data_IF_312676943547
#
_entry.id   IF_312676943547
#
_cell.length_a   1.000
_cell.length_b   1.000
_cell.length_c   1.000
_cell.angle_alpha   90.00
_cell.angle_beta   90.00
_cell.angle_gamma   90.00
#
_symmetry.space_group_name_H-M   'P 1'
#
loop_
_entity.id
_entity.type
_entity.pdbx_description
1 polymer ?
#
# COMPACT_ATOMS: atom_id res chain seq x y z
N UNK A 1 24.60 -42.95 55.05
CA UNK A 1 24.07 -43.80 55.10
C UNK A 1 22.64 -44.42 54.58
N UNK A 2 23.11 -46.22 53.73
CA UNK A 2 22.32 -46.99 53.12
C UNK A 2 21.14 -46.72 52.81
N UNK A 3 21.56 -47.65 51.06
CA UNK A 3 21.80 -48.86 50.76
C UNK A 3 20.68 -49.07 49.69
N UNK A 4 20.92 -49.89 48.52
CA UNK A 4 20.70 -50.82 47.79
C UNK A 4 19.01 -51.08 47.49
N UNK A 5 18.77 -51.93 46.13
CA UNK A 5 19.65 -52.45 45.21
C UNK A 5 18.72 -53.01 44.16
N UNK A 6 19.13 -53.03 43.08
CA UNK A 6 18.74 -53.93 41.85
C UNK A 6 17.40 -54.80 42.20
N UNK A 7 16.66 -55.22 40.45
CA UNK A 7 17.13 -56.22 40.06
C UNK A 7 16.64 -55.90 38.69
N UNK A 8 17.51 -56.92 37.52
CA UNK A 8 16.82 -57.33 36.26
C UNK A 8 15.74 -57.83 35.86
N UNK A 9 15.16 -57.87 34.78
CA UNK A 9 14.99 -59.07 34.13
C UNK A 9 15.00 -59.38 32.45
N UNK A 10 15.20 -59.54 31.88
CA UNK A 10 15.24 -59.82 30.57
C UNK A 10 14.16 -61.01 29.90
N UNK A 11 13.69 -60.66 29.17
CA UNK A 11 12.72 -61.45 28.17
C UNK A 11 12.55 -61.48 26.51
N UNK A 12 13.90 -62.47 25.90
CA UNK A 12 13.60 -61.94 24.57
C UNK A 12 12.79 -63.48 24.16
N UNK A 13 12.39 -62.76 22.64
CA UNK A 13 11.42 -63.80 21.76
C UNK A 13 11.26 -63.52 20.34
N UNK A 14 12.67 -64.05 19.44
CA UNK A 14 12.65 -63.78 18.05
C UNK A 14 10.98 -64.68 17.54
N UNK A 15 10.79 -64.55 16.24
CA UNK A 15 9.67 -64.71 15.29
C UNK A 15 10.11 -64.61 14.28
N UNK A 16 10.77 -64.88 12.89
CA UNK A 16 10.86 -65.13 11.88
C UNK A 16 9.53 -65.67 11.18
N UNK A 17 9.03 -64.80 10.25
CA UNK A 17 8.44 -65.66 8.96
C UNK A 17 8.60 -64.65 8.23
N UNK A 18 9.02 -65.10 6.77
CA UNK A 18 8.70 -65.32 5.26
C UNK A 18 8.11 -64.28 4.36
N UNK A 19 9.13 -64.27 3.16
CA UNK A 19 9.07 -63.26 1.85
C UNK A 19 7.24 -63.92 1.53
N UNK A 20 6.67 -63.64 0.71
CA UNK A 20 5.58 -63.75 -0.27
C UNK A 20 5.99 -62.83 -1.64
N UNK A 21 6.69 -63.16 -2.40
CA UNK A 21 6.27 -62.29 -4.11
C UNK A 21 5.48 -62.32 -4.44
N UNK A 22 4.61 -61.57 -5.12
CA UNK A 22 3.34 -61.28 -5.70
C UNK A 22 3.32 -59.96 -6.68
N UNK A 23 3.94 -60.19 -8.08
CA UNK A 23 4.08 -59.47 -9.15
C UNK A 23 2.14 -58.61 -9.93
N UNK A 24 2.46 -57.69 -9.98
CA UNK A 24 1.24 -57.50 -10.58
C UNK A 24 0.29 -55.98 -10.42
N UNK A 25 0.92 -54.94 -11.06
CA UNK A 25 -0.12 -54.56 -12.02
C UNK A 25 -0.04 -52.70 -11.66
N UNK A 26 0.44 -52.28 -13.25
CA UNK A 26 1.01 -50.48 -12.95
C UNK A 26 -0.90 -50.32 -13.32
N UNK A 27 -1.12 -49.06 -12.49
CA UNK A 27 -2.12 -48.51 -12.81
C UNK A 27 -1.35 -46.93 -12.13
N UNK A 28 -1.28 -46.05 -13.48
CA UNK A 28 -0.98 -44.43 -13.50
C UNK A 28 -2.57 -43.77 -12.50
N UNK A 29 -2.03 -43.64 -11.32
CA UNK A 29 -3.09 -43.00 -10.52
C UNK A 29 -2.30 -40.84 -10.61
N UNK A 30 -3.38 -40.62 -11.63
CA UNK A 30 -2.82 -39.43 -11.56
C UNK A 30 -3.11 -39.00 -9.69
N UNK A 31 -2.52 -37.91 -9.36
CA UNK A 31 -1.90 -37.30 -8.31
C UNK A 31 -2.42 -36.00 -9.11
N UNK A 32 -4.06 -36.36 -8.27
CA UNK A 32 -4.37 -34.55 -8.32
C UNK A 32 -3.97 -33.79 -7.20
N UNK A 33 -3.05 -32.90 -7.93
CA UNK A 33 -2.19 -32.22 -7.00
C UNK A 33 -3.22 -30.91 -6.29
N UNK A 34 -4.06 -31.05 -5.63
CA UNK A 34 -4.41 -30.79 -4.52
C UNK A 34 -3.01 -29.08 -3.80
N UNK A 35 -3.17 -28.13 -4.59
CA UNK A 35 -2.25 -27.85 -4.10
C UNK A 35 -2.92 -26.58 -2.69
N UNK A 36 -3.19 -27.30 -1.63
CA UNK A 36 -3.09 -26.86 -0.16
C UNK A 36 -2.05 -25.34 -0.27
N UNK A 37 -3.20 -23.63 -0.49
CA UNK A 37 -2.52 -23.14 0.34
C UNK A 37 -2.01 -23.35 1.08
N UNK A 38 -0.64 -23.10 1.90
CA UNK A 38 -0.51 -23.34 3.31
C UNK A 38 -1.05 -21.52 3.56
N UNK A 39 -2.07 -20.76 3.70
CA UNK A 39 -2.36 -19.49 4.91
C UNK A 39 -1.59 -20.20 5.73
N UNK A 40 -0.59 -19.74 6.11
CA UNK A 40 0.37 -19.55 7.58
C UNK A 40 -0.52 -18.93 8.36
N UNK A 41 -1.17 -19.14 8.77
CA UNK A 41 -2.03 -18.47 10.80
C UNK A 41 -1.06 -17.70 10.79
N UNK A 42 -0.86 -16.21 10.62
CA UNK A 42 -0.26 -15.17 11.01
C UNK A 42 -0.96 -14.56 11.77
N UNK A 43 -0.49 -14.57 13.05
CA UNK A 43 -1.33 -13.45 14.21
C UNK A 43 -0.14 -12.14 15.00
N UNK A 44 -1.08 -11.53 15.42
CA UNK A 44 0.05 -10.28 15.21
C UNK A 44 -1.13 -8.75 15.35
N UNK A 45 -1.04 -8.01 15.62
CA UNK A 45 -0.74 -7.09 15.36
C UNK A 45 -0.06 -5.40 14.60
N UNK A 46 -0.58 -5.15 13.26
CA UNK A 46 0.28 -4.29 12.40
C UNK A 46 0.36 -3.48 12.27
N UNK A 47 0.72 -2.22 12.80
CA UNK A 47 0.92 -0.55 12.61
C UNK A 47 1.63 -0.53 10.96
N UNK A 48 0.73 0.18 10.04
CA UNK A 48 0.55 0.30 8.94
C UNK A 48 0.86 1.78 8.69
N UNK A 49 2.53 2.20 8.29
CA UNK A 49 2.21 3.86 7.77
C UNK A 49 1.73 3.91 6.38
N UNK A 50 0.86 4.76 6.24
CA UNK A 50 0.13 4.41 4.55
C UNK A 50 0.05 5.40 4.09
N UNK A 51 0.30 6.15 3.17
CA UNK A 51 -0.01 7.53 2.75
C UNK A 51 -1.62 8.04 2.12
N UNK A 52 -1.56 9.26 2.34
CA UNK A 52 -2.69 9.64 2.98
C UNK A 52 -3.68 9.19 1.81
N UNK A 53 -3.34 9.54 0.10
CA UNK A 53 -4.60 8.69 -0.47
C UNK A 53 -4.80 7.67 -0.57
N UNK A 54 -4.31 6.48 0.04
CA UNK A 54 -4.60 5.50 0.51
C UNK A 54 -5.61 4.96 1.61
N UNK A 55 -6.20 5.81 2.14
CA UNK A 55 -6.81 6.15 3.23
C UNK A 55 -7.80 4.79 3.25
N UNK A 56 -9.05 5.13 2.12
CA UNK A 56 -10.51 4.58 1.94
C UNK A 56 -9.74 2.93 1.60
N UNK A 57 -9.08 3.19 0.69
CA UNK A 57 -8.43 1.58 -0.18
C UNK A 57 -7.91 1.11 0.72
N UNK A 58 -7.38 1.43 1.62
CA UNK A 58 -6.43 0.41 2.60
C UNK A 58 -7.80 -0.01 3.74
N UNK A 59 -8.89 0.57 4.46
CA UNK A 59 -9.04 0.07 5.00
C UNK A 59 -10.41 -1.34 4.93
N UNK A 60 -10.38 -0.56 3.15
CA UNK A 60 -11.13 -2.20 2.87
C UNK A 60 -10.53 -2.90 2.20
N UNK A 61 -9.31 -3.26 2.10
CA UNK A 61 -7.68 -4.32 1.58
C UNK A 61 -7.97 -4.52 3.56
N UNK A 62 -7.88 -4.02 4.54
CA UNK A 62 -7.78 -4.63 6.03
C UNK A 62 -8.98 -5.20 5.76
N UNK A 63 -10.01 -4.54 5.79
CA UNK A 63 -11.44 -5.86 6.05
C UNK A 63 -11.32 -7.67 5.29
N UNK A 64 -10.71 -7.44 4.14
CA UNK A 64 -10.38 -8.43 3.22
C UNK A 64 -9.48 -9.76 3.97
N UNK A 65 -7.87 -8.51 4.43
CA UNK A 65 -7.22 -9.35 5.14
C UNK A 65 -7.37 -9.96 6.62
N UNK A 66 -8.36 -9.31 7.03
CA UNK A 66 -8.66 -9.40 8.57
C UNK A 66 -9.42 -11.06 8.48
N UNK A 67 -10.39 -10.96 7.18
CA UNK A 67 -11.43 -11.75 6.90
C UNK A 67 -10.22 -12.86 6.60
N UNK A 68 -9.55 -13.01 5.80
CA UNK A 68 -8.28 -14.27 5.73
C UNK A 68 -7.30 -14.63 6.42
N UNK A 69 -7.10 -13.86 7.25
CA UNK A 69 -6.43 -14.13 8.57
C UNK A 69 -6.79 -12.93 9.76
N UNK A 70 -7.34 -14.51 10.57
CA UNK A 70 -8.84 -13.48 11.64
C UNK A 70 -7.75 -13.84 12.91
N UNK A 71 -6.53 -13.54 13.33
CA UNK A 71 -6.06 -13.54 14.06
C UNK A 71 -4.96 -13.05 14.02
N UNK A 72 -4.80 -11.87 13.16
CA UNK A 72 -4.25 -10.76 12.67
C UNK A 72 -5.12 -9.34 12.69
N UNK A 73 -4.47 -8.36 12.98
CA UNK A 73 -5.32 -7.02 13.15
C UNK A 73 -4.75 -6.51 12.72
N UNK A 74 -5.01 -5.07 11.90
CA UNK A 74 -3.98 -3.77 11.04
C UNK A 74 -4.82 -2.71 11.70
N UNK A 75 -3.77 -1.94 12.12
CA UNK A 75 -4.13 -0.22 12.66
C UNK A 75 -3.06 0.54 11.43
N UNK A 76 -3.83 1.42 11.13
CA UNK A 76 -3.13 2.73 10.22
C UNK A 76 -2.58 3.92 10.72
N UNK A 77 -1.77 4.28 10.30
CA UNK A 77 -1.33 5.86 10.00
C UNK A 77 -1.33 6.62 8.66
N UNK A 78 -2.12 7.74 8.72
CA UNK A 78 -2.03 7.97 7.11
C UNK A 78 -1.62 9.57 7.25
N UNK A 79 -0.66 9.97 6.77
CA UNK A 79 -0.47 11.31 6.52
C UNK A 79 0.35 11.22 4.72
N UNK A 80 1.12 12.29 5.02
CA UNK A 80 1.81 13.00 3.46
C UNK A 80 2.97 11.92 3.98
N UNK A 81 3.09 11.31 2.51
CA UNK A 81 4.81 10.22 3.01
C UNK A 81 5.82 10.83 3.52
N UNK A 82 6.13 11.66 2.92
CA UNK A 82 7.12 12.62 3.66
C UNK A 82 7.19 12.47 4.94
N UNK A 83 6.02 12.55 5.38
CA UNK A 83 5.97 12.55 6.92
C UNK A 83 5.88 11.73 7.85
N UNK A 84 5.31 10.69 7.02
CA UNK A 84 5.82 8.92 7.75
C UNK A 84 7.10 8.32 7.67
N UNK A 85 7.76 9.57 7.01
CA UNK A 85 9.28 9.21 6.29
C UNK A 85 9.85 8.97 7.53
N UNK A 86 9.78 10.50 8.00
CA UNK A 86 10.01 11.38 8.95
C UNK A 86 10.03 11.01 10.12
N UNK A 87 8.60 9.97 10.59
CA UNK A 87 7.90 9.83 11.14
C UNK A 87 9.17 8.33 12.07
N UNK A 88 9.36 7.33 10.99
CA UNK A 88 9.74 6.35 11.08
C UNK A 88 11.84 6.56 11.31
N UNK A 89 12.18 7.86 10.55
CA UNK A 89 13.40 7.96 10.88
C UNK A 89 13.70 8.54 12.59
N UNK A 90 12.45 9.24 13.00
CA UNK A 90 12.71 9.46 14.29
C UNK A 90 12.37 8.65 15.62
N UNK A 91 12.06 6.88 15.03
CA UNK A 91 11.94 5.93 15.85
C UNK A 91 10.73 5.95 15.90
N UNK A 92 9.54 5.72 15.12
CA UNK A 92 8.18 5.65 14.92
C UNK A 92 8.16 3.72 14.47
N UNK A 93 7.29 3.04 15.87
CA UNK A 93 7.30 2.09 15.56
C UNK A 93 6.01 1.70 14.17
N UNK A 94 6.76 0.97 13.78
CA UNK A 94 5.60 1.00 12.08
C UNK A 94 6.68 -0.69 11.54
N UNK A 95 5.03 -1.73 11.27
CA UNK A 95 5.72 -2.87 10.28
C UNK A 95 5.95 -2.86 8.96
N UNK A 96 4.76 -1.83 8.32
CA UNK A 96 4.88 -1.36 7.55
C UNK A 96 4.79 -0.15 6.66
N UNK A 97 5.46 0.55 5.75
CA UNK A 97 5.29 1.57 5.07
C UNK A 97 4.75 1.21 3.52
N UNK A 98 4.18 2.11 3.16
CA UNK A 98 3.26 2.25 1.75
C UNK A 98 3.09 4.14 1.30
N UNK A 99 4.28 4.44 0.59
CA UNK A 99 4.41 5.90 -0.29
C UNK A 99 3.77 6.00 -1.51
N UNK A 100 3.31 7.11 -1.54
CA UNK A 100 2.76 7.50 -2.88
C UNK A 100 3.68 8.19 -4.06
N UNK A 101 5.19 8.27 -3.64
CA UNK A 101 6.20 7.60 -4.80
C UNK A 101 7.39 7.23 -4.81
N UNK A 102 8.15 6.40 -5.49
CA UNK A 102 9.59 5.82 -5.24
C UNK A 102 10.67 6.82 -4.62
N UNK A 103 10.51 8.12 -5.07
CA UNK A 103 11.50 8.86 -4.41
C UNK A 103 11.49 9.03 -2.83
N UNK A 104 10.80 9.56 -2.41
CA UNK A 104 9.74 9.24 -0.71
C UNK A 104 10.01 7.81 -0.16
N UNK A 105 9.97 6.68 -0.93
CA UNK A 105 10.26 5.51 -0.26
C UNK A 105 11.86 4.92 -0.34
N UNK A 106 13.01 5.73 -1.95
CA UNK A 106 13.96 5.59 -1.09
C UNK A 106 14.77 6.66 -0.29
N UNK A 107 14.48 7.73 0.12
CA UNK A 107 14.72 7.55 1.00
C UNK A 107 14.69 7.05 2.22
N UNK A 108 13.41 6.50 2.45
CA UNK A 108 13.33 5.52 3.70
C UNK A 108 14.18 4.36 3.82
N UNK A 109 14.53 3.77 2.29
CA UNK A 109 15.57 2.98 2.05
C UNK A 109 16.98 3.43 2.37
N UNK A 110 17.41 4.79 1.94
CA UNK A 110 18.95 5.67 2.31
C UNK A 110 18.63 5.93 3.41
N UNK A 111 17.79 5.97 4.58
CA UNK A 111 18.00 5.87 6.29
C UNK A 111 17.72 4.34 7.04
N UNK A 112 17.91 3.56 6.29
CA UNK A 112 18.20 2.18 6.57
C UNK A 112 16.81 1.83 7.50
N UNK A 113 15.61 2.13 7.36
CA UNK A 113 14.18 2.16 8.21
C UNK A 113 13.25 1.09 6.93
N UNK A 114 13.90 0.46 6.13
CA UNK A 114 13.43 -0.77 5.01
C UNK A 114 14.21 -1.67 5.19
N UNK A 115 13.61 -2.90 5.55
CA UNK A 115 13.93 -4.59 5.32
C UNK A 115 13.57 -4.89 4.11
N UNK A 116 14.82 -5.12 3.17
CA UNK A 116 14.50 -5.90 1.96
C UNK A 116 14.56 -4.95 0.93
N UNK A 117 13.79 -5.31 0.31
CA UNK A 117 13.10 -4.77 -1.39
C UNK A 117 11.48 -3.83 -1.19
N UNK A 118 11.55 -2.54 -1.69
CA UNK A 118 10.47 -2.60 -1.71
C UNK A 118 9.88 -2.83 -3.18
N UNK A 119 8.56 -2.91 -3.37
CA UNK A 119 7.38 -3.66 -4.40
C UNK A 119 6.83 -2.18 -4.80
N UNK A 120 6.42 -1.99 -6.12
CA UNK A 120 5.41 -1.29 -6.39
C UNK A 120 4.07 -2.34 -6.67
N UNK A 121 3.25 -1.84 -5.79
CA UNK A 121 1.50 -2.23 -5.46
C UNK A 121 0.42 -1.40 -6.45
N UNK A 122 0.48 -0.28 -7.14
CA UNK A 122 -0.34 0.69 -7.82
C UNK A 122 0.45 2.07 -8.22
N UNK A 123 -0.11 2.52 -9.16
CA UNK A 123 0.18 4.15 -9.95
C UNK A 123 -1.26 4.78 -9.59
N UNK A 124 -0.77 5.98 -10.04
CA UNK A 124 -1.84 7.17 -9.21
C UNK A 124 -1.41 8.35 -10.30
N UNK A 125 -2.70 9.26 -10.70
CA UNK A 125 -2.26 10.07 -11.80
C UNK A 125 -2.85 11.24 -11.16
N UNK A 126 -2.66 12.75 -11.54
CA UNK A 126 -3.67 13.99 -11.30
C UNK A 126 -4.36 13.62 -11.83
N UNK A 127 -5.45 15.13 -11.35
CA UNK A 127 -6.50 15.83 -11.86
C UNK A 127 -6.87 16.92 -11.19
N UNK A 128 -6.90 18.13 -12.55
CA UNK A 128 -7.59 18.94 -11.86
C UNK A 128 -8.83 19.24 -11.13
N UNK A 129 -8.93 19.92 -9.68
CA UNK A 129 -10.73 20.12 -9.08
C UNK A 129 -10.80 21.55 -8.82
N UNK A 130 -12.23 21.54 -9.09
CA UNK A 130 -12.49 22.96 -8.48
C UNK A 130 -13.47 22.49 -7.10
N UNK A 131 -14.37 23.46 -6.23
CA UNK A 131 -15.03 22.89 -5.51
C UNK A 131 -16.62 22.94 -6.89
N UNK A 132 -17.39 22.47 -6.44
CA UNK A 132 -18.52 21.70 -7.08
C UNK A 132 -19.32 23.08 -7.94
N UNK A 133 -19.75 23.17 -9.15
CA UNK A 133 -19.56 24.20 -9.73
C UNK A 133 -19.14 24.77 -10.19
N UNK A 134 -18.00 24.69 -9.68
CA UNK A 134 -16.91 25.80 -10.82
C UNK A 134 -17.23 26.97 -10.45
N UNK A 135 -16.96 27.37 -9.27
CA UNK A 135 -17.68 28.81 -9.17
C UNK A 135 -16.75 29.94 -9.84
N UNK A 136 -15.46 29.75 -9.43
CA UNK A 136 -14.58 30.53 -10.31
C UNK A 136 -13.98 30.49 -11.84
N UNK A 137 -14.68 29.71 -12.30
CA UNK A 137 -15.22 29.28 -13.77
C UNK A 137 -13.48 28.91 -14.37
N UNK A 138 -12.82 28.41 -13.33
CA UNK A 138 -11.44 27.64 -14.14
C UNK A 138 -11.79 26.41 -15.27
N UNK A 139 -10.56 26.00 -16.12
CA UNK A 139 -10.98 25.37 -17.38
C UNK A 139 -10.40 24.56 -17.59
N UNK A 140 -8.79 25.00 -17.07
CA UNK A 140 -7.49 23.87 -17.20
C UNK A 140 -6.44 24.44 -16.30
N UNK A 141 -5.22 24.30 -16.40
CA UNK A 141 -4.17 24.59 -15.96
C UNK A 141 -3.39 25.51 -17.01
N UNK A 142 -4.43 26.94 -17.61
CA UNK A 142 -4.23 27.67 -18.47
C UNK A 142 -4.48 29.27 -18.02
N UNK A 143 -4.90 29.91 -18.38
CA UNK A 143 -4.94 31.64 -18.24
C UNK A 143 -6.28 31.39 -17.10
N UNK A 144 -7.51 30.72 -16.88
CA UNK A 144 -8.36 30.51 -16.08
C UNK A 144 -8.13 30.61 -14.53
N UNK A 145 -6.80 30.51 -14.22
CA UNK A 145 -5.83 30.35 -13.00
C UNK A 145 -5.36 31.45 -12.62
N UNK A 146 -5.47 32.45 -13.33
CA UNK A 146 -4.95 33.75 -13.49
C UNK A 146 -5.30 34.84 -12.04
N UNK A 147 -6.66 34.38 -11.96
CA UNK A 147 -7.60 35.22 -10.63
C UNK A 147 -7.85 33.90 -9.82
N UNK A 148 -7.37 32.55 -9.62
CA UNK A 148 -8.05 31.98 -8.81
C UNK A 148 -7.10 31.45 -7.69
N UNK A 149 -7.51 31.29 -6.78
CA UNK A 149 -6.49 30.49 -5.33
C UNK A 149 -6.09 29.07 -6.07
N UNK A 150 -5.11 28.80 -6.64
CA UNK A 150 -5.02 27.79 -6.72
C UNK A 150 -4.04 27.11 -5.72
N UNK A 151 -4.43 25.72 -5.60
CA UNK A 151 -3.55 24.89 -4.20
C UNK A 151 -3.14 23.90 -4.66
N UNK A 152 -2.41 23.55 -4.18
CA UNK A 152 -1.27 22.25 -4.55
C UNK A 152 -0.61 22.10 -3.88
N UNK A 153 -0.01 20.83 -3.92
CA UNK A 153 0.86 20.05 -2.34
C UNK A 153 2.72 20.79 -2.88
N UNK A 154 3.70 20.96 -1.67
CA UNK A 154 4.91 21.30 -1.89
C UNK A 154 5.77 20.02 -2.45
N UNK A 155 6.60 21.05 -3.04
CA UNK A 155 7.66 20.01 -4.09
C UNK A 155 8.16 18.93 -3.42
N UNK A 156 8.07 19.16 -2.17
CA UNK A 156 9.33 17.77 -1.72
C UNK A 156 8.48 16.80 -0.99
N UNK A 157 6.77 17.00 -1.46
CA UNK A 157 6.32 15.51 -1.33
C UNK A 157 5.33 14.94 -2.57
N UNK A 158 4.85 13.70 -2.66
CA UNK A 158 4.71 12.86 -3.66
C UNK A 158 4.07 13.69 -4.68
N UNK A 159 2.54 14.39 -4.32
CA UNK A 159 1.94 14.77 -5.30
C UNK A 159 2.30 16.22 -5.55
N UNK A 160 3.17 16.77 -5.06
CA UNK A 160 3.81 18.09 -5.19
C UNK A 160 5.21 17.82 -6.22
N UNK A 161 6.36 16.83 -6.11
CA UNK A 161 6.68 16.15 -6.91
C UNK A 161 6.33 16.17 -8.63
N UNK A 162 5.25 15.29 -8.47
CA UNK A 162 4.77 14.79 -10.05
C UNK A 162 3.89 15.98 -10.06
N UNK A 163 3.17 17.05 -9.28
CA UNK A 163 2.71 18.48 -9.91
C UNK A 163 3.84 19.23 -10.55
N UNK A 164 4.82 19.54 -10.35
CA UNK A 164 6.12 19.88 -10.75
C UNK A 164 6.69 19.31 -12.04
N UNK A 165 6.51 18.12 -12.35
CA UNK A 165 6.34 16.98 -13.37
C UNK A 165 5.71 17.18 -14.84
N UNK A 166 4.69 17.55 -14.00
CA UNK A 166 3.04 18.07 -14.68
C UNK A 166 3.04 19.49 -15.37
N UNK A 167 3.79 20.54 -14.75
CA UNK A 167 3.68 21.50 -14.92
C UNK A 167 4.64 21.76 -16.18
N UNK A 168 6.39 20.93 -15.89
CA UNK A 168 7.02 20.99 -17.11
C UNK A 168 6.82 20.33 -18.66
N UNK A 169 6.11 19.00 -18.32
CA UNK A 169 5.90 18.42 -19.30
C UNK A 169 4.52 19.52 -20.16
N UNK A 170 3.68 20.26 -20.03
CA UNK A 170 2.68 21.00 -20.01
C UNK A 170 3.14 22.45 -20.97
N UNK A 171 4.51 22.63 -20.29
CA UNK A 171 5.36 24.23 -20.34
C UNK A 171 4.52 25.27 -19.73
N UNK A 172 3.24 24.88 -18.35
CA UNK A 172 2.97 26.01 -17.80
C UNK A 172 3.36 26.30 -16.24
N UNK A 173 3.19 27.61 -16.22
CA UNK A 173 3.80 27.76 -14.62
C UNK A 173 3.21 27.98 -13.45
N UNK A 174 2.98 27.54 -12.56
CA UNK A 174 2.19 27.37 -11.91
C UNK A 174 2.21 28.21 -10.79
N UNK A 175 1.38 29.41 -10.16
CA UNK A 175 1.81 29.98 -9.07
C UNK A 175 0.62 30.17 -8.05
N UNK A 176 0.62 28.68 -7.21
CA UNK A 176 -0.04 28.46 -6.14
C UNK A 176 -0.11 29.42 -5.15
N UNK A 177 -1.64 29.58 -4.54
CA UNK A 177 -1.71 30.22 -3.41
C UNK A 177 -1.23 29.90 -2.12
N UNK A 178 -1.33 28.59 -2.04
CA UNK A 178 -0.85 28.13 -1.17
C UNK A 178 -0.58 26.29 -1.53
N UNK A 179 1.00 25.42 -0.40
CA UNK A 179 1.56 24.74 -0.56
C UNK A 179 1.20 23.63 0.81
N UNK A 180 0.80 22.15 0.30
CA UNK A 180 0.42 21.70 1.35
C UNK A 180 0.76 20.41 1.27
N UNK A 181 0.88 19.66 2.71
CA UNK A 181 2.09 18.48 2.85
C UNK A 181 1.53 17.35 2.72
N UNK A 182 0.30 17.36 1.81
CA UNK A 182 -0.26 16.05 1.75
C UNK A 182 -1.64 16.13 0.86
N UNK A 183 -1.99 15.22 -0.49
CA UNK A 183 -2.97 15.24 -1.37
C UNK A 183 -4.02 15.84 -0.27
N UNK A 184 -4.68 15.29 0.75
CA UNK A 184 -5.79 15.06 1.66
C UNK A 184 -6.30 16.83 1.74
N UNK A 185 -4.75 17.57 2.15
CA UNK A 185 -5.13 18.67 2.82
C UNK A 185 -5.51 20.09 1.47
N UNK A 186 -4.95 19.41 0.46
CA UNK A 186 -5.35 20.02 -0.87
C UNK A 186 -7.24 20.20 -1.02
N UNK A 187 -7.29 18.53 -1.03
CA UNK A 187 -9.31 17.93 -0.92
C UNK A 187 -9.51 19.02 -0.19
N UNK A 188 -9.33 18.78 0.96
CA UNK A 188 -9.91 19.49 2.16
C UNK A 188 -10.53 21.19 2.05
N UNK A 189 -9.07 21.72 1.46
CA UNK A 189 -8.98 22.95 0.83
C UNK A 189 -9.71 23.47 0.02
N UNK A 190 -10.28 22.42 -0.94
CA UNK A 190 -11.17 22.42 -2.25
C UNK A 190 -12.36 22.24 -1.91
N UNK A 191 -12.93 21.64 -0.86
CA UNK A 191 -14.06 21.09 -0.59
C UNK A 191 -14.52 21.88 0.82
N UNK A 192 -13.70 23.05 1.34
CA UNK A 192 -13.97 23.77 2.27
C UNK A 192 -14.10 24.78 1.31
N UNK A 193 -14.06 25.38 0.57
CA UNK A 193 -13.88 26.37 -0.38
C UNK A 193 -12.88 27.63 0.01
N UNK A 194 -11.60 27.12 0.47
CA UNK A 194 -10.60 27.97 0.82
C UNK A 194 -9.20 27.36 -0.41
N UNK A 195 -10.09 26.88 -1.32
CA UNK A 195 -9.39 27.25 -2.55
C UNK A 195 -10.42 27.28 -4.03
N UNK A 196 -9.56 27.56 -4.88
CA UNK A 196 -10.96 27.76 -6.07
C UNK A 196 -10.20 26.50 -7.22
N UNK A 197 -9.24 25.97 -7.04
CA UNK A 197 -9.04 24.86 -7.71
C UNK A 197 -7.57 24.18 -7.51
N UNK A 198 -7.10 22.93 -7.37
CA UNK A 198 -6.81 22.06 -6.73
C UNK A 198 -6.25 20.79 -7.87
N UNK A 199 -4.73 20.64 -7.44
CA UNK A 199 -4.26 19.54 -8.12
C UNK A 199 -4.30 18.27 -7.39
N UNK A 200 -4.91 16.98 -7.02
CA UNK A 200 -5.49 15.96 -6.75
C UNK A 200 -5.16 14.59 -7.27
N UNK A 201 -5.14 13.43 -6.61
CA UNK A 201 -4.87 12.24 -7.62
C UNK A 201 -6.67 12.08 -8.00
N UNK A 202 -6.46 11.23 -9.06
CA UNK A 202 -7.39 11.18 -9.47
C UNK A 202 -8.41 10.42 -8.81
N UNK A 203 -8.39 9.63 -7.93
CA UNK A 203 -8.78 8.74 -6.57
C UNK A 203 -9.05 9.60 -5.78
N UNK A 204 -8.87 10.71 -5.02
CA UNK A 204 -8.90 11.41 -4.01
C UNK A 204 -10.26 12.12 -4.80
N UNK A 205 -10.12 12.80 -6.20
CA UNK A 205 -11.18 13.48 -6.04
C UNK A 205 -12.38 12.58 -6.53
N UNK A 206 -12.32 11.08 -6.84
CA UNK A 206 -13.91 10.32 -7.10
C UNK A 206 -14.06 9.87 -5.72
N UNK A 207 -13.44 9.75 -4.45
CA UNK A 207 -13.62 9.64 -3.11
C UNK A 207 -14.56 11.07 -2.62
N UNK A 208 -14.48 11.97 -3.06
CA UNK A 208 -15.27 13.51 -2.94
C UNK A 208 -16.47 13.78 -4.56
N UNK A 209 -16.64 12.92 -4.81
CA UNK A 209 -17.93 12.98 -5.88
C UNK A 209 -18.87 14.01 -5.05
N UNK A 210 -19.31 15.27 -5.92
CA UNK A 210 -20.40 15.95 -5.51
C UNK A 210 -20.04 16.78 -4.53
N UNK A 211 -18.69 16.91 -4.26
CA UNK A 211 -18.19 17.89 -3.64
C UNK A 211 -17.37 18.83 -4.37
N UNK A 212 -16.75 18.08 -5.08
CA UNK A 212 -15.65 18.44 -6.24
C UNK A 212 -16.57 18.46 -7.39
N UNK A 213 -15.69 19.31 -8.11
CA UNK A 213 -16.17 19.19 -10.21
C UNK A 213 -14.72 18.77 -10.63
N UNK A 214 -14.23 17.56 -11.49
CA UNK A 214 -13.01 17.59 -11.76
C UNK A 214 -12.97 18.47 -13.45
N UNK A 215 -12.01 18.74 -13.71
CA UNK A 215 -11.63 19.85 -14.29
C UNK A 215 -11.14 18.76 -15.95
N UNK A 216 -9.97 18.32 -15.30
CA UNK A 216 -9.17 17.66 -16.55
C UNK A 216 -8.37 16.64 -15.79
N UNK A 217 -7.98 15.46 -16.24
CA UNK A 217 -7.50 14.33 -15.66
C UNK A 217 -5.76 14.26 -16.21
N UNK A 218 -5.13 14.27 -15.86
CA UNK A 218 -3.91 13.98 -16.35
C UNK A 218 -3.00 13.10 -16.52
N UNK A 219 -3.82 11.92 -16.67
CA UNK A 219 -3.35 9.98 -17.11
C UNK A 219 -2.71 9.82 -18.07
N UNK A 220 -2.98 9.93 -18.91
CA UNK A 220 -2.25 10.28 -20.47
C UNK A 220 -0.73 9.74 -20.62
N UNK A 221 0.20 9.59 -19.56
CA UNK A 221 1.53 10.06 -19.91
C UNK A 221 1.94 9.20 -18.69
N UNK A 222 2.91 8.29 -18.63
CA UNK A 222 3.37 7.59 -17.68
C UNK A 222 4.32 8.57 -17.07
N UNK A 223 4.89 9.04 -17.09
CA UNK A 223 5.99 10.44 -16.42
C UNK A 223 5.35 11.02 -15.74
N UNK A 224 3.94 11.40 -15.64
CA UNK A 224 2.89 12.54 -14.95
C UNK A 224 2.34 11.66 -13.79
N UNK A 225 2.39 10.23 -13.53
CA UNK A 225 2.17 9.47 -13.07
C UNK A 225 2.88 8.96 -11.58
N UNK A 226 2.55 8.99 -10.17
CA UNK A 226 2.98 8.32 -9.56
C UNK A 226 2.81 6.38 -9.19
N UNK A 227 4.26 5.86 -8.95
CA UNK A 227 4.26 4.52 -9.02
C UNK A 227 3.95 4.67 -7.24
N UNK A 228 3.24 3.43 -6.89
CA UNK A 228 3.30 3.88 -5.46
C UNK A 228 3.91 2.30 -4.73
N UNK A 229 5.24 2.18 -4.34
CA UNK A 229 5.78 1.39 -3.16
C UNK A 229 5.30 0.99 -1.86
N UNK A 230 5.59 -0.40 -1.42
CA UNK A 230 5.23 -0.59 -0.12
C UNK A 230 6.27 -1.35 0.35
N UNK A 231 6.71 -1.71 1.33
CA UNK A 231 8.12 -2.84 2.29
C UNK A 231 7.74 -2.99 3.41
N UNK A 232 8.34 -3.75 3.80
CA UNK A 232 8.50 -4.11 5.44
C UNK A 232 9.62 -2.98 5.95
N UNK A 233 9.32 -2.91 7.51
CA UNK A 233 10.25 -1.51 8.09
C UNK A 233 11.78 -2.50 8.78
N UNK A 234 12.12 -1.98 8.77
CA UNK A 234 13.88 -2.67 9.87
C UNK A 234 12.75 -2.54 11.15
N UNK A 235 12.41 -2.35 11.81
CA UNK A 235 11.88 -1.90 12.84
C UNK A 235 10.40 -2.87 13.13
N UNK A 236 10.33 -3.62 12.18
CA UNK A 236 9.07 -4.72 13.13
C UNK A 236 9.38 -5.91 13.70
N UNK A 237 8.67 -5.93 14.89
CA UNK A 237 8.84 -7.25 15.51
C UNK A 237 8.01 -8.47 14.78
N UNK A 238 7.15 -8.48 13.62
CA UNK A 238 6.07 -9.12 13.27
C UNK A 238 6.57 -9.56 11.63
N UNK A 239 7.91 -9.42 11.15
CA UNK A 239 8.19 -9.70 9.95
C UNK A 239 7.32 -11.15 8.80
N UNK A 240 6.80 -11.96 9.87
CA UNK A 240 5.89 -12.61 9.01
C UNK A 240 4.31 -12.18 8.61
N UNK A 241 3.89 -11.84 9.39
CA UNK A 241 2.92 -10.91 9.30
C UNK A 241 2.92 -10.04 8.20
N UNK A 242 3.51 -9.24 8.48
CA UNK A 242 4.11 -7.97 7.84
C UNK A 242 4.24 -8.46 6.49
N UNK A 243 5.05 -9.39 5.85
CA UNK A 243 5.39 -9.98 4.59
C UNK A 243 3.81 -10.28 3.86
N UNK A 244 3.45 -11.10 4.52
CA UNK A 244 1.34 -11.57 4.42
C UNK A 244 0.49 -10.44 3.90
N UNK A 245 0.81 -9.09 4.66
CA UNK A 245 0.02 -7.89 4.29
C UNK A 245 0.67 -7.93 2.89
N UNK A 246 2.28 -7.39 2.56
CA UNK A 246 2.83 -6.81 1.84
C UNK A 246 2.23 -8.13 0.53
N UNK A 247 2.24 -9.37 0.50
CA UNK A 247 1.35 -9.99 -0.36
C UNK A 247 0.45 -10.20 -0.74
N UNK A 248 -0.84 -9.61 0.10
CA UNK A 248 -1.98 -9.72 0.09
C UNK A 248 -2.13 -8.21 -0.68
N UNK A 249 -2.16 -7.46 -0.68
CA UNK A 249 -1.47 -6.05 -1.08
C UNK A 249 -1.47 -5.95 -2.98
N UNK A 250 -0.45 -7.25 -2.89
CA UNK A 250 -0.39 -7.42 -4.42
C UNK A 250 -1.14 -8.55 -4.77
N UNK A 251 -1.78 -9.26 -4.10
CA UNK A 251 -2.93 -10.34 -4.67
C UNK A 251 -4.07 -9.68 -5.31
N UNK A 252 -5.06 -10.45 -5.62
CA UNK A 252 -5.72 -10.47 -6.83
C UNK A 252 -6.84 -9.73 -5.65
N UNK A 253 -7.44 -9.40 -4.70
CA UNK A 253 -8.68 -9.53 -4.30
C UNK A 253 -8.66 -8.20 -3.60
N UNK A 254 -6.81 -7.82 -3.28
CA UNK A 254 -6.86 -6.16 -2.92
C UNK A 254 -6.25 -5.26 -4.33
N UNK A 255 -6.09 -6.19 -5.01
CA UNK A 255 -5.86 -5.22 -6.31
C UNK A 255 -7.55 -5.04 -7.28
N UNK A 256 -8.24 -5.87 -7.23
CA UNK A 256 -9.34 -5.96 -7.41
C UNK A 256 -10.42 -4.47 -6.73
N UNK A 257 -10.00 -4.01 -5.27
CA UNK A 257 -10.18 -3.09 -4.68
C UNK A 257 -9.47 -1.91 -5.02
N UNK A 258 -8.27 -1.87 -5.04
CA UNK A 258 -7.09 -0.83 -5.94
C UNK A 258 -8.18 -0.26 -7.63
N UNK A 259 -7.99 -1.02 -8.29
CA UNK A 259 -8.45 -0.78 -9.79
C UNK A 259 -9.90 -0.50 -9.51
N UNK A 260 -11.05 -0.89 -8.71
CA UNK A 260 -12.23 -0.11 -8.53
C UNK A 260 -12.48 1.40 -7.79
N UNK A 261 -11.58 1.25 -7.05
CA UNK A 261 -11.19 2.72 -6.57
C UNK A 261 -10.30 3.49 -7.81
N UNK A 262 -9.80 2.86 -8.59
CA UNK A 262 -9.24 4.16 -9.70
C UNK A 262 -7.75 3.85 -9.86
N UNK A 263 -6.95 3.50 -9.03
CA UNK A 263 -5.69 2.87 -8.92
C UNK A 263 -4.90 2.37 -10.38
N UNK A 264 -3.80 2.83 -11.14
CA UNK A 264 -3.11 1.84 -12.16
C UNK A 264 -2.75 0.87 -11.69
N UNK A 265 -2.97 -0.34 -12.49
CA UNK A 265 -1.99 -1.59 -11.82
C UNK A 265 -0.56 -0.57 -12.21
N UNK A 266 0.73 -1.37 -11.21
CA UNK A 266 1.83 -1.35 -11.74
C UNK A 266 2.47 -1.78 -12.53
#
# INVERSE_FOLDING_TARGET
MNHRAIVLAAGLATALTLAACGAGDTTEGAQDGTGAEHGSDVTGELTILAAASLHTVFEEVAELFTAAHPEGTVTFSFAGSADLVAQLDAGAPADVLATADEATMAAAVANDTIQGESVIFASNALTLITPAGNPAGVTGLDESLDEAHLVVCAPHVPCGGVTETLAEFLDVELQPVSEERSVIDVLGKITSGQGDAGLVYTTDAASAAGQVEIIEVYDQDEEVRNDYPIAVTSATDQPDLAGAWVDFVLGPQAQAVLDEAGFGTP
#
